data_IF_496120998090
#
_entry.id   IF_496120998090
#
_cell.length_a   1.000
_cell.length_b   1.000
_cell.length_c   1.000
_cell.angle_alpha   90.00
_cell.angle_beta   90.00
_cell.angle_gamma   90.00
#
_symmetry.space_group_name_H-M   'P 1'
#
loop_
_entity.id
_entity.type
_entity.pdbx_description
1 polymer ?
#
# COMPACT_ATOMS: atom_id res chain seq x y z
N UNK A 1 -16.36 -39.12 25.24
CA UNK A 1 -16.81 -38.68 24.67
C UNK A 1 -15.86 -37.23 24.67
N UNK A 2 -15.10 -36.68 23.81
CA UNK A 2 -13.54 -35.52 23.93
C UNK A 2 -13.03 -36.53 23.54
N UNK A 3 -11.80 -35.80 23.15
CA UNK A 3 -11.00 -34.61 22.61
C UNK A 3 -10.47 -34.74 21.26
N UNK A 4 -10.75 -34.28 20.73
CA UNK A 4 -9.96 -33.97 19.18
C UNK A 4 -8.77 -33.37 19.60
N UNK A 5 -7.59 -33.76 19.40
CA UNK A 5 -6.42 -33.57 19.09
C UNK A 5 -5.76 -33.20 17.52
N UNK A 6 -6.96 -32.74 16.44
CA UNK A 6 -5.80 -32.78 15.42
C UNK A 6 -4.36 -32.10 15.59
N UNK A 7 -3.70 -32.90 15.61
CA UNK A 7 -1.97 -32.08 15.66
C UNK A 7 -1.39 -33.38 15.05
N UNK A 8 -1.07 -32.75 13.49
CA UNK A 8 0.33 -32.60 13.34
C UNK A 8 0.35 -31.60 12.07
N UNK A 9 0.85 -30.77 12.27
CA UNK A 9 1.09 -30.00 11.52
C UNK A 9 2.32 -28.78 11.75
N UNK A 10 2.81 -29.76 13.04
CA UNK A 10 4.15 -28.64 13.16
C UNK A 10 4.93 -28.15 13.17
N UNK A 11 5.92 -29.19 12.04
CA UNK A 11 7.23 -29.06 11.41
C UNK A 11 7.42 -27.98 10.67
N UNK A 12 5.86 -27.54 9.53
CA UNK A 12 6.06 -26.59 8.53
C UNK A 12 5.93 -25.24 9.33
N UNK A 13 5.09 -25.16 10.16
CA UNK A 13 4.29 -24.01 11.35
C UNK A 13 5.65 -23.64 12.00
N UNK A 14 6.23 -24.63 12.78
CA UNK A 14 7.34 -23.91 13.41
C UNK A 14 8.68 -23.38 12.13
N UNK A 15 8.89 -24.02 11.85
CA UNK A 15 10.13 -23.12 10.17
C UNK A 15 9.60 -22.23 10.21
N UNK A 16 8.12 -21.62 9.32
CA UNK A 16 7.70 -20.48 8.87
C UNK A 16 8.51 -19.45 9.97
N UNK A 17 7.85 -19.83 11.50
CA UNK A 17 8.20 -18.95 12.51
C UNK A 17 9.76 -18.40 12.66
N UNK A 18 10.67 -19.40 12.29
CA UNK A 18 12.18 -19.21 12.66
C UNK A 18 12.29 -18.31 12.01
N UNK A 19 12.09 -18.14 10.47
CA UNK A 19 11.81 -17.21 8.76
C UNK A 19 11.72 -16.02 9.20
N UNK A 20 10.54 -15.80 10.30
CA UNK A 20 9.82 -14.70 10.70
C UNK A 20 10.75 -13.96 11.28
N UNK A 21 11.02 -14.70 12.17
CA UNK A 21 11.92 -14.20 13.82
C UNK A 21 13.55 -13.77 13.01
N UNK A 22 13.69 -14.06 11.94
CA UNK A 22 15.07 -13.96 11.29
C UNK A 22 14.92 -12.56 10.41
N UNK A 23 13.89 -11.86 10.53
CA UNK A 23 13.59 -10.55 9.56
C UNK A 23 14.08 -9.75 10.75
N UNK A 24 14.89 -8.80 10.31
CA UNK A 24 15.72 -7.75 11.13
C UNK A 24 15.03 -6.59 11.33
N UNK A 25 14.27 -5.76 12.92
CA UNK A 25 13.10 -4.46 13.04
C UNK A 25 14.06 -3.34 11.95
N UNK A 26 15.60 -3.41 12.22
CA UNK A 26 16.09 -2.25 11.39
C UNK A 26 15.35 -2.40 9.65
N UNK A 27 15.24 -3.04 9.18
CA UNK A 27 14.35 -2.75 7.98
C UNK A 27 13.19 -2.22 7.72
N UNK A 28 12.25 -1.60 8.84
CA UNK A 28 11.09 -1.43 9.07
C UNK A 28 11.07 0.18 9.38
N UNK A 29 12.68 1.03 9.49
CA UNK A 29 13.10 2.12 9.91
C UNK A 29 13.29 2.64 8.59
N UNK A 30 14.37 1.96 7.49
CA UNK A 30 14.71 1.71 6.38
C UNK A 30 13.77 1.64 5.46
N UNK A 31 12.47 0.99 5.44
CA UNK A 31 11.77 0.59 4.55
C UNK A 31 10.61 1.98 4.43
N UNK A 32 10.54 2.54 5.39
CA UNK A 32 9.71 3.99 5.97
C UNK A 32 10.05 4.82 5.29
N UNK A 33 11.85 4.69 5.22
CA UNK A 33 12.28 6.16 4.69
C UNK A 33 12.19 6.05 3.05
N UNK A 34 12.50 4.60 2.90
CA UNK A 34 12.11 4.76 0.82
C UNK A 34 11.10 4.72 0.47
N UNK A 35 10.04 5.13 1.76
CA UNK A 35 8.48 4.95 1.27
C UNK A 35 8.32 6.34 0.96
N UNK A 36 8.56 7.01 1.97
CA UNK A 36 8.54 8.75 1.97
C UNK A 36 9.44 9.43 1.11
N UNK A 37 10.63 8.84 0.53
CA UNK A 37 11.41 9.22 -0.50
C UNK A 37 10.62 8.88 -1.76
N UNK A 38 10.07 7.75 -1.81
CA UNK A 38 9.08 7.28 -3.17
C UNK A 38 7.89 8.20 -3.18
N UNK A 39 7.23 8.51 -2.53
CA UNK A 39 6.31 9.70 -2.14
C UNK A 39 6.40 11.01 -2.78
N UNK A 40 7.90 11.51 -2.17
CA UNK A 40 7.77 12.65 -2.28
C UNK A 40 8.30 12.82 -4.05
N UNK A 41 8.95 11.76 -4.58
CA UNK A 41 9.19 11.67 -5.80
C UNK A 41 8.18 12.18 -6.54
N UNK A 42 7.09 11.24 -6.15
CA UNK A 42 6.17 11.38 -7.46
C UNK A 42 4.98 12.21 -6.99
N UNK A 43 4.98 12.76 -5.89
CA UNK A 43 4.08 13.63 -5.18
C UNK A 43 3.52 15.13 -5.97
N UNK A 44 4.46 15.23 -6.59
CA UNK A 44 4.13 16.84 -8.12
C UNK A 44 3.53 16.19 -9.31
N UNK A 45 3.57 14.28 -9.43
CA UNK A 45 3.05 13.77 -10.55
C UNK A 45 1.73 13.65 -9.87
N UNK A 46 1.07 13.05 -8.64
CA UNK A 46 0.09 12.90 -8.43
C UNK A 46 -1.14 14.21 -8.76
N UNK A 47 -2.08 14.16 -9.47
CA UNK A 47 -3.06 15.33 -9.88
C UNK A 47 -4.16 15.56 -8.35
N UNK A 48 -4.15 14.40 -7.67
CA UNK A 48 -4.77 14.66 -6.65
C UNK A 48 -4.00 15.51 -5.16
N UNK A 49 -2.85 15.64 -4.82
CA UNK A 49 -2.06 16.21 -4.53
C UNK A 49 -1.60 17.95 -4.93
N UNK A 50 -1.09 17.81 -6.08
CA UNK A 50 -0.68 19.34 -6.73
C UNK A 50 -2.18 19.81 -7.67
N UNK A 51 -3.33 19.37 -7.56
CA UNK A 51 -4.76 19.67 -8.18
C UNK A 51 -4.23 19.51 -9.71
N UNK A 52 -5.13 20.02 -10.54
CA UNK A 52 -5.26 20.01 -12.10
C UNK A 52 -6.02 21.19 -12.27
N UNK A 53 -5.46 22.13 -13.10
CA UNK A 53 -6.60 22.86 -13.85
C UNK A 53 -7.80 22.27 -14.35
N UNK A 54 -8.98 23.13 -14.76
CA UNK A 54 -10.05 22.69 -15.39
C UNK A 54 -10.05 22.12 -16.77
N UNK A 55 -9.34 22.75 -17.26
CA UNK A 55 -8.87 21.93 -18.80
C UNK A 55 -8.62 20.93 -19.16
N UNK A 56 -7.69 20.05 -17.98
CA UNK A 56 -6.83 18.84 -17.95
C UNK A 56 -7.12 17.75 -17.16
N UNK A 57 -8.63 18.46 -16.76
CA UNK A 57 -8.94 17.52 -15.60
C UNK A 57 -10.36 15.99 -16.85
N UNK A 58 -10.26 15.58 -16.39
CA UNK A 58 -10.89 14.33 -17.24
C UNK A 58 -12.28 14.17 -16.66
N UNK A 59 -12.44 14.72 -15.09
CA UNK A 59 -13.60 14.31 -14.82
C UNK A 59 -14.48 15.50 -14.86
N UNK A 60 -13.81 17.00 -15.67
CA UNK A 60 -15.01 17.79 -15.45
C UNK A 60 -16.59 17.55 -16.20
N UNK A 61 -17.19 17.94 -15.87
CA UNK A 61 -18.52 18.10 -16.77
C UNK A 61 -18.39 19.26 -17.82
N UNK A 62 -18.48 18.48 -19.25
CA UNK A 62 -18.59 19.27 -20.17
C UNK A 62 -19.66 20.75 -19.85
N UNK A 63 -18.96 22.01 -19.91
CA UNK A 63 -19.86 23.31 -20.36
C UNK A 63 -20.50 23.40 -21.14
N UNK A 64 -21.99 22.99 -21.14
CA UNK A 64 -22.78 23.13 -22.53
C UNK A 64 -22.70 24.57 -22.36
N UNK A 65 -22.44 25.29 -23.45
CA UNK A 65 -22.50 26.64 -23.54
C UNK A 65 -24.13 26.71 -24.22
N UNK A 66 -24.86 26.86 -23.45
CA UNK A 66 -26.63 27.15 -24.03
C UNK A 66 -26.53 28.32 -24.36
N UNK A 67 -26.39 28.68 -25.57
CA UNK A 67 -26.71 30.12 -26.72
C UNK A 67 -27.70 30.63 -26.64
N UNK A 68 -28.32 30.64 -25.28
CA UNK A 68 -29.93 31.68 -24.92
C UNK A 68 -29.59 33.02 -25.82
#
# INVERSE_FOLDING_TARGET
>A
RGHGTALPALPAHTHLLLLHALVSPAQVSQAAVDLKQFCLQNAQHDPLLTGVSSSTNPFRPQKVCSFL
#
